data_IF_616001698361
#
_entry.id   IF_616001698361
#
_cell.length_a   1.000
_cell.length_b   1.000
_cell.length_c   1.000
_cell.angle_alpha   90.00
_cell.angle_beta   90.00
_cell.angle_gamma   90.00
#
_symmetry.space_group_name_H-M   'P 1'
#
loop_
_entity.id
_entity.type
_entity.pdbx_description
1 polymer ?
#
# COMPACT_ATOMS: atom_id res chain seq x y z
N UNK A 1 -13.25 -31.48 -2.50
CA UNK A 1 -13.44 -29.92 -1.73
C UNK A 1 -12.43 -28.89 -2.34
N UNK A 2 -12.30 -28.34 -3.41
CA UNK A 2 -11.36 -27.79 -3.61
C UNK A 2 -11.24 -26.53 -2.50
N UNK A 3 -10.28 -26.28 -1.51
CA UNK A 3 -10.49 -24.93 -0.85
C UNK A 3 -9.60 -24.14 -2.44
N UNK A 4 -10.42 -23.18 -2.34
CA UNK A 4 -10.13 -21.94 -3.30
C UNK A 4 -9.73 -21.15 -2.11
N UNK A 5 -7.81 -21.67 -2.76
CA UNK A 5 -6.83 -20.62 -1.99
C UNK A 5 -6.67 -19.25 -2.08
N UNK A 6 -7.53 -18.69 -1.82
CA UNK A 6 -7.63 -16.87 -1.86
C UNK A 6 -5.97 -16.63 -1.78
N UNK A 7 -6.14 -15.64 -3.41
CA UNK A 7 -4.56 -15.29 -3.17
C UNK A 7 -4.79 -13.72 -2.71
N UNK A 8 -3.22 -13.14 -2.34
CA UNK A 8 -3.52 -11.73 -1.36
C UNK A 8 -2.40 -11.16 -2.06
N UNK A 9 -2.93 -9.88 -2.50
CA UNK A 9 -2.01 -8.74 -2.71
C UNK A 9 -1.09 -7.62 -2.03
N UNK A 10 0.21 -7.50 -1.95
CA UNK A 10 0.77 -6.32 -1.26
C UNK A 10 1.02 -5.25 -2.35
N UNK A 11 0.33 -4.49 -1.75
CA UNK A 11 0.51 -3.04 -2.80
C UNK A 11 1.72 -2.67 -2.25
N UNK A 12 2.45 -2.25 -2.86
CA UNK A 12 3.92 -1.05 -2.51
C UNK A 12 3.99 0.28 -3.26
N UNK A 13 4.09 0.95 -2.92
CA UNK A 13 3.97 2.43 -3.56
C UNK A 13 5.35 3.07 -2.67
N UNK A 14 5.90 3.67 -3.85
CA UNK A 14 6.91 4.48 -3.30
C UNK A 14 7.34 6.16 -3.83
N UNK A 15 7.76 7.16 -3.44
CA UNK A 15 8.25 7.95 -3.77
C UNK A 15 7.19 9.02 -4.08
N UNK A 16 6.91 10.73 -4.38
CA UNK A 16 6.20 11.54 -4.94
C UNK A 16 4.54 11.26 -5.52
N UNK A 17 5.16 10.31 -6.94
CA UNK A 17 4.35 10.32 -7.74
C UNK A 17 3.78 8.99 -7.32
N UNK A 18 4.48 7.67 -6.69
CA UNK A 18 3.74 6.57 -6.93
C UNK A 18 2.53 6.79 -5.48
N UNK A 19 3.36 7.51 -5.05
CA UNK A 19 2.04 7.36 -3.43
C UNK A 19 0.61 8.71 -4.43
N UNK A 20 1.27 9.37 -4.81
CA UNK A 20 -0.04 10.51 -5.84
C UNK A 20 -1.40 9.65 -6.47
N UNK A 21 -0.56 8.03 -7.22
CA UNK A 21 -0.97 7.05 -7.96
C UNK A 21 -1.70 6.15 -7.28
N UNK A 22 -0.80 5.68 -6.14
CA UNK A 22 -1.36 5.25 -5.37
C UNK A 22 -2.72 5.21 -4.90
N UNK A 23 -2.60 6.91 -3.83
CA UNK A 23 -4.43 7.31 -3.45
C UNK A 23 -5.23 7.04 -4.35
N UNK A 24 -5.14 7.81 -5.62
CA UNK A 24 -5.97 7.42 -6.34
C UNK A 24 -6.31 6.04 -6.80
N UNK A 25 -5.74 5.09 -7.14
CA UNK A 25 -5.73 3.49 -6.96
C UNK A 25 -6.92 3.53 -5.67
N UNK A 26 -6.20 3.49 -4.70
CA UNK A 26 -6.84 3.29 -3.60
C UNK A 26 -8.73 3.59 -3.51
N UNK A 27 -8.42 5.18 -3.90
CA UNK A 27 -10.20 5.59 -3.91
C UNK A 27 -11.09 5.25 -5.21
N UNK A 28 -10.46 4.13 -6.11
CA UNK A 28 -11.56 3.66 -7.24
C UNK A 28 -11.51 2.58 -6.94
N UNK A 29 -10.34 1.77 -5.78
CA UNK A 29 -10.83 0.63 -5.98
C UNK A 29 -11.66 0.52 -4.18
N UNK A 30 -11.84 1.53 -3.30
CA UNK A 30 -12.78 1.44 -2.34
C UNK A 30 -14.15 1.89 -2.73
N UNK A 31 -14.39 2.58 -3.65
CA UNK A 31 -15.34 2.74 -4.04
C UNK A 31 -16.22 1.50 -4.77
N UNK A 32 -15.53 0.72 -5.84
CA UNK A 32 -15.31 -0.55 -6.44
C UNK A 32 -16.27 -1.71 -5.00
N UNK A 33 -15.83 -1.50 -4.06
CA UNK A 33 -15.93 -2.61 -2.80
C UNK A 33 -16.74 -2.04 -1.96
N UNK A 34 -17.37 -0.47 -2.08
CA UNK A 34 -18.66 0.26 -1.27
C UNK A 34 -17.59 0.09 0.36
N UNK A 35 -16.71 0.45 -0.15
CA UNK A 35 -15.87 1.35 1.52
C UNK A 35 -15.60 1.89 1.50
N UNK A 36 -16.43 2.77 2.76
CA UNK A 36 -15.97 4.08 3.36
C UNK A 36 -14.36 4.56 3.27
N UNK A 37 -14.46 6.34 3.91
CA UNK A 37 -13.50 6.23 4.39
C UNK A 37 -12.63 6.15 5.70
N UNK A 38 -13.43 5.18 6.10
CA UNK A 38 -13.00 5.01 7.78
C UNK A 38 -12.62 3.15 7.58
N UNK A 39 -13.24 2.65 6.42
CA UNK A 39 -12.64 1.27 6.50
C UNK A 39 -13.84 0.42 6.79
N UNK A 40 -15.16 1.23 6.61
CA UNK A 40 -16.39 0.33 6.43
C UNK A 40 -16.72 0.26 5.40
N UNK A 41 -17.34 -1.71 5.18
CA UNK A 41 -18.43 -2.01 3.92
C UNK A 41 -19.72 -1.68 4.06
N UNK A 42 -20.15 -0.58 3.42
CA UNK A 42 -21.52 -0.16 3.19
C UNK A 42 -22.05 -1.10 2.14
N UNK A 43 -21.86 -2.29 1.28
CA UNK A 43 -22.30 -2.59 0.07
C UNK A 43 -23.71 -3.68 0.99
N UNK A 44 -24.23 -4.27 -0.37
CA UNK A 44 -25.17 -5.29 -0.33
C UNK A 44 -24.78 -6.60 -0.83
N UNK A 45 -23.48 -6.61 -1.78
CA UNK A 45 -23.28 -7.55 -2.92
C UNK A 45 -22.37 -8.74 -2.11
N UNK A 46 -22.46 -9.85 -1.46
CA UNK A 46 -22.05 -10.89 -0.73
C UNK A 46 -20.17 -10.52 -1.97
N UNK A 47 -20.47 -11.57 -3.00
CA UNK A 47 -19.48 -11.32 -3.65
C UNK A 47 -18.70 -10.36 -3.37
N UNK A 48 -18.84 -9.13 -3.75
CA UNK A 48 -17.58 -7.88 -3.16
C UNK A 48 -16.68 -8.55 -1.87
N UNK A 49 -17.53 -8.78 -0.73
CA UNK A 49 -17.08 -8.98 0.15
C UNK A 49 -16.10 -10.10 0.53
N UNK A 50 -16.67 -11.54 -0.67
CA UNK A 50 -15.66 -12.74 -0.24
C UNK A 50 -14.32 -12.51 -1.24
N UNK A 51 -14.26 -11.31 -1.97
CA UNK A 51 -13.19 -10.73 -2.53
C UNK A 51 -12.33 -10.11 -1.97
N UNK A 52 -12.86 -8.98 -1.35
CA UNK A 52 -12.18 -7.86 -0.13
C UNK A 52 -10.87 -8.85 0.06
N UNK A 53 -10.69 -9.55 0.77
CA UNK A 53 -9.42 -9.90 1.17
C UNK A 53 -8.28 -10.26 0.49
N UNK A 54 -8.55 -10.07 -0.74
CA UNK A 54 -7.38 -10.29 -1.75
C UNK A 54 -6.42 -8.86 -1.61
N UNK A 55 -6.97 -7.76 -1.22
CA UNK A 55 -6.25 -6.36 -1.41
C UNK A 55 -6.60 -5.89 0.01
N UNK A 56 -7.19 -5.81 1.44
CA UNK A 56 -7.94 -5.74 2.28
C UNK A 56 -7.59 -7.01 3.57
N UNK A 57 -6.96 -6.33 4.69
CA UNK A 57 -6.93 -7.07 5.82
C UNK A 57 -8.26 -6.52 6.81
N UNK A 58 -8.60 -7.44 7.00
CA UNK A 58 -10.01 -7.33 8.01
C UNK A 58 -9.90 -7.69 9.47
N UNK A 59 -9.67 -5.82 9.76
CA UNK A 59 -9.55 -5.89 11.32
C UNK A 59 -10.89 -5.91 11.91
N UNK A 60 -10.46 -5.92 13.56
CA UNK A 60 -12.04 -5.86 14.28
C UNK A 60 -13.13 -5.03 13.91
N UNK A 61 -14.46 -5.08 14.56
CA UNK A 61 -15.54 -4.30 13.91
C UNK A 61 -15.65 -4.28 11.71
N UNK A 62 -15.20 -5.20 11.02
CA UNK A 62 -15.76 -5.19 9.95
C UNK A 62 -15.02 -4.02 9.22
N UNK A 63 -13.45 -3.82 9.78
CA UNK A 63 -13.29 -2.35 9.37
C UNK A 63 -11.91 -3.02 8.20
N UNK A 64 -12.41 -2.87 6.89
CA UNK A 64 -11.61 -3.02 5.73
C UNK A 64 -10.08 -2.44 5.53
N UNK A 65 -8.82 -2.48 5.86
CA UNK A 65 -7.56 -1.85 6.02
C UNK A 65 -6.92 -2.22 4.66
N UNK A 66 -6.54 -1.63 3.82
CA UNK A 66 -5.61 -1.62 2.27
C UNK A 66 -4.54 -2.54 3.06
N UNK A 67 -4.03 -3.38 2.16
CA UNK A 67 -2.50 -4.15 2.75
C UNK A 67 -1.95 -3.12 1.52
N UNK A 68 -1.13 -2.07 2.27
CA UNK A 68 -0.62 -0.99 1.42
C UNK A 68 1.12 -0.71 2.47
N UNK A 69 2.05 -0.72 1.66
CA UNK A 69 3.37 -0.24 2.23
C UNK A 69 3.84 1.21 1.28
N UNK A 70 3.56 2.35 2.02
CA UNK A 70 3.72 3.64 1.19
C UNK A 70 5.26 3.80 1.89
N UNK A 71 5.86 4.24 1.24
CA UNK A 71 7.39 4.44 1.56
C UNK A 71 7.60 5.87 0.48
N UNK A 72 8.36 6.96 1.26
CA UNK A 72 9.22 8.26 0.81
C UNK A 72 10.18 8.79 1.56
N UNK A 73 11.36 9.31 0.77
CA UNK A 73 12.69 9.77 1.19
C UNK A 73 11.88 11.38 2.48
N UNK A 74 11.12 11.93 1.57
CA UNK A 74 10.77 12.59 1.65
C UNK A 74 9.40 13.13 3.10
N UNK A 75 9.29 13.22 4.49
CA UNK A 75 8.39 13.46 5.03
C UNK A 75 6.92 14.03 5.00
N UNK A 76 6.71 15.21 4.05
CA UNK A 76 6.34 15.87 3.81
C UNK A 76 4.54 14.90 3.13
N UNK A 77 5.13 13.86 2.33
CA UNK A 77 4.38 12.71 1.71
C UNK A 77 2.86 12.41 2.57
N UNK A 78 3.61 12.17 3.61
CA UNK A 78 2.64 11.20 4.60
C UNK A 78 1.19 12.40 4.61
N UNK A 79 1.57 13.36 5.40
CA UNK A 79 0.59 14.96 5.00
C UNK A 79 -0.49 14.79 3.85
N UNK A 80 0.65 14.77 2.75
CA UNK A 80 0.01 14.82 1.44
C UNK A 80 -1.13 13.55 1.40
N UNK A 81 -0.76 12.34 1.57
CA UNK A 81 -1.55 11.04 1.77
C UNK A 81 -2.66 11.45 2.78
N UNK A 82 -2.56 11.45 4.00
CA UNK A 82 -3.46 11.59 5.53
C UNK A 82 -4.49 12.56 4.92
N UNK A 83 -4.23 13.69 4.34
CA UNK A 83 -5.09 15.01 4.04
C UNK A 83 -6.22 14.41 2.41
N UNK A 84 -6.17 13.31 1.81
CA UNK A 84 -6.70 12.81 0.81
C UNK A 84 -7.99 11.99 1.63
N UNK A 85 -9.40 12.13 0.98
CA UNK A 85 -10.56 11.05 1.41
C UNK A 85 -10.68 10.04 1.74
N UNK A 86 -9.32 9.00 1.34
CA UNK A 86 -9.08 7.91 1.97
C UNK A 86 -7.72 7.64 2.53
N UNK A 87 -6.83 8.82 3.13
CA UNK A 87 -5.80 9.20 4.04
C UNK A 87 -5.98 8.12 5.45
N UNK A 88 -7.10 8.10 6.00
CA UNK A 88 -7.36 7.52 7.16
C UNK A 88 -7.15 5.74 6.92
N UNK A 89 -7.76 5.26 5.86
CA UNK A 89 -7.60 3.80 5.60
C UNK A 89 -6.60 2.98 6.09
N UNK A 90 -5.40 3.53 5.68
CA UNK A 90 -4.16 3.05 5.96
C UNK A 90 -3.40 2.87 7.14
N UNK A 91 -2.94 2.13 7.57
CA UNK A 91 -2.46 1.58 8.87
C UNK A 91 -1.13 2.49 8.82
N UNK A 92 -0.98 3.41 9.85
CA UNK A 92 0.48 4.66 10.62
C UNK A 92 1.32 3.70 10.13
N UNK A 93 1.44 1.89 11.10
CA UNK A 93 3.19 1.51 10.97
C UNK A 93 3.47 0.68 9.57
N UNK A 94 2.53 1.18 8.64
CA UNK A 94 2.85 0.46 7.08
C UNK A 94 3.31 2.21 5.85
N UNK A 95 3.66 2.96 7.30
CA UNK A 95 4.46 4.20 6.24
C UNK A 95 5.92 4.37 6.82
N UNK A 96 6.73 4.41 6.10
CA UNK A 96 8.37 4.33 6.12
C UNK A 96 8.68 5.66 4.83
N UNK A 97 9.35 6.57 6.31
CA UNK A 97 9.47 8.02 5.81
C UNK A 97 11.49 8.22 5.96
N UNK A 98 11.97 8.60 5.17
CA UNK A 98 13.62 9.17 5.50
C UNK A 98 13.38 10.17 5.87
N UNK A 99 14.43 10.65 6.81
CA UNK A 99 14.29 12.51 6.31
C UNK A 99 15.31 13.39 5.59
N UNK A 100 15.27 13.14 3.99
CA UNK A 100 16.43 13.37 2.91
C UNK A 100 15.68 13.04 1.75
N UNK A 101 16.30 13.52 0.71
CA UNK A 101 15.59 13.65 -0.71
C UNK A 101 16.13 12.97 -1.54
N UNK A 102 16.40 12.64 -2.45
CA UNK A 102 17.29 11.66 -3.64
C UNK A 102 17.26 12.67 -4.91
N UNK A 103 17.12 14.15 -4.45
CA UNK A 103 17.21 15.29 -5.29
C UNK A 103 16.44 15.19 -7.00
N UNK A 104 16.42 13.55 -7.30
CA UNK A 104 15.74 13.18 -8.23
C UNK A 104 17.05 12.93 -9.24
N UNK A 105 18.12 12.11 -8.43
CA UNK A 105 19.33 11.52 -8.71
C UNK A 105 18.97 10.26 -8.21
N UNK A 106 18.89 8.88 -8.99
CA UNK A 106 18.40 7.44 -8.96
C UNK A 106 19.86 6.84 -8.23
N UNK A 107 21.04 7.53 -8.32
CA UNK A 107 22.56 6.96 -7.81
C UNK A 107 22.55 7.50 -6.14
N UNK A 108 21.88 8.85 -5.96
CA UNK A 108 21.32 9.23 -4.56
C UNK A 108 20.61 8.26 -4.06
N UNK A 109 19.61 8.10 -5.12
CA UNK A 109 18.40 7.21 -3.86
C UNK A 109 19.00 6.05 -3.62
N UNK A 110 19.80 4.96 -4.88
CA UNK A 110 19.79 4.19 -5.18
C UNK A 110 20.65 3.41 -4.48
N UNK A 111 21.80 4.24 -3.70
CA UNK A 111 23.17 3.98 -3.17
C UNK A 111 23.62 4.79 -1.94
N UNK A 112 22.73 5.82 -1.44
CA UNK A 112 23.55 6.57 -0.24
C UNK A 112 21.84 6.53 0.70
N UNK A 113 20.65 6.94 0.00
CA UNK A 113 19.76 7.08 1.33
C UNK A 113 18.73 6.33 0.97
N UNK A 114 18.62 5.63 0.18
CA UNK A 114 17.79 4.52 0.22
C UNK A 114 18.34 2.96 0.93
N UNK A 115 19.62 3.29 0.93
CA UNK A 115 20.15 1.81 1.48
C UNK A 115 19.96 1.97 3.04
N UNK A 116 19.73 3.36 3.68
CA UNK A 116 19.47 3.43 5.36
C UNK A 116 17.94 2.77 5.85
N UNK A 117 17.01 3.31 4.27
CA UNK A 117 15.67 3.08 4.58
C UNK A 117 14.93 1.61 4.16
N UNK A 118 15.92 0.90 3.25
CA UNK A 118 15.39 -0.14 3.05
C UNK A 118 15.12 -1.30 3.62
N UNK A 119 15.87 -1.34 4.52
CA UNK A 119 16.08 -2.39 5.52
C UNK A 119 14.67 -2.42 6.75
N UNK A 120 14.12 -0.85 6.52
CA UNK A 120 12.62 -0.50 7.75
C UNK A 120 11.90 -1.10 6.58
N UNK A 121 11.74 -1.08 5.37
CA UNK A 121 11.02 -0.76 4.05
C UNK A 121 10.76 -2.40 4.18
N UNK A 122 11.74 -3.20 3.89
CA UNK A 122 11.95 -4.62 4.13
C UNK A 122 11.30 -5.33 5.06
N UNK A 123 11.41 -4.43 7.02
CA UNK A 123 10.91 -5.47 7.70
C UNK A 123 9.25 -5.48 7.62
N UNK A 124 8.89 -3.81 7.09
CA UNK A 124 7.30 -3.43 6.85
C UNK A 124 6.78 -4.56 6.09
N UNK A 125 7.49 -4.89 4.85
CA UNK A 125 7.16 -6.05 3.55
C UNK A 125 6.47 -7.23 4.23
N UNK A 126 7.84 -7.31 5.11
CA UNK A 126 7.92 -8.55 5.86
C UNK A 126 6.68 -8.86 6.81
N UNK A 127 6.68 -7.86 8.00
CA UNK A 127 5.63 -7.86 8.23
C UNK A 127 4.35 -8.21 7.84
N UNK A 128 3.62 -7.73 6.82
CA UNK A 128 2.40 -7.65 6.16
C UNK A 128 2.44 -9.31 5.42
N UNK A 129 3.69 -9.17 4.81
CA UNK A 129 3.66 -10.24 4.20
C UNK A 129 3.67 -11.45 4.97
N UNK A 130 4.00 -12.02 6.38
CA UNK A 130 3.79 -12.75 7.65
C UNK A 130 2.39 -13.03 7.75
N UNK A 131 1.40 -11.85 7.90
CA UNK A 131 0.06 -10.95 8.38
C UNK A 131 -0.88 -12.29 6.99
N UNK A 132 -0.31 -12.93 5.75
CA UNK A 132 -1.25 -13.26 4.84
C UNK A 132 -1.15 -14.91 5.62
N UNK A 133 -2.45 -15.33 5.62
CA UNK A 133 -2.67 -16.53 6.21
C UNK A 133 -2.27 -17.97 4.97
N UNK A 134 -2.21 -17.12 3.37
CA UNK A 134 -1.86 -18.31 2.79
C UNK A 134 -0.36 -17.83 1.99
N UNK A 135 0.56 -18.05 2.67
CA UNK A 135 1.74 -17.54 2.49
C UNK A 135 2.56 -18.64 1.33
N UNK A 136 1.86 -19.98 0.83
CA UNK A 136 2.50 -20.69 0.26
C UNK A 136 2.31 -20.89 -1.32
N UNK A 137 1.33 -20.08 -2.42
CA UNK A 137 1.64 -20.39 -3.60
C UNK A 137 1.29 -18.74 -4.55
N UNK A 138 0.80 -17.72 -4.36
CA UNK A 138 1.03 -16.84 -5.11
C UNK A 138 0.94 -14.95 -4.82
N UNK A 139 2.26 -15.08 -4.01
CA UNK A 139 2.59 -13.75 -3.95
C UNK A 139 2.79 -12.56 -4.94
N UNK A 140 1.96 -11.95 -5.66
CA UNK A 140 1.93 -11.19 -6.69
C UNK A 140 1.87 -10.00 -5.49
N UNK A 141 3.64 -9.39 -5.22
CA UNK A 141 3.72 -8.21 -4.91
C UNK A 141 3.82 -7.30 -6.42
N UNK A 142 2.56 -6.48 -6.27
CA UNK A 142 2.42 -5.30 -7.05
C UNK A 142 3.39 -4.79 -7.07
N UNK A 143 4.58 -4.48 -7.17
CA UNK A 143 5.34 -3.14 -7.48
C UNK A 143 5.00 -2.33 -8.24
N UNK A 144 4.74 -0.76 -7.47
CA UNK A 144 4.51 0.45 -8.32
C UNK A 144 5.63 1.01 -7.79
N UNK A 145 6.56 1.08 -8.35
CA UNK A 145 7.76 2.07 -9.18
C UNK A 145 7.42 3.24 -10.21
N UNK A 146 6.82 3.67 -9.96
CA UNK A 146 6.68 4.95 -11.59
C UNK A 146 8.10 5.72 -10.85
N UNK A 147 9.02 5.80 -11.96
CA UNK A 147 10.30 6.39 -12.26
C UNK A 147 10.02 7.85 -12.82
N UNK A 148 9.87 9.13 -11.95
CA UNK A 148 9.38 10.54 -12.48
C UNK A 148 9.94 10.59 -13.76
N UNK A 149 9.21 10.47 -14.55
CA UNK A 149 9.11 11.77 -16.09
C UNK A 149 10.65 11.79 -16.44
N UNK A 150 11.18 11.81 -17.48
CA UNK A 150 12.23 11.99 -18.25
C UNK A 150 11.91 13.47 -18.62
N UNK A 151 12.20 14.25 -17.93
CA UNK A 151 12.10 15.52 -18.81
C UNK A 151 13.63 15.59 -19.18
N UNK A 152 13.83 15.75 -20.47
CA UNK A 152 14.98 16.14 -21.92
C UNK A 152 14.17 17.19 -22.12
#
# INVERSE_FOLDING_TARGET
MFSTKMFEILHIQGGQCGNQIGAKFWEVVCAEHEIDSTGRYQGNNELQLERVNVCYNEASCRRFVPRAVLMDLEPGTMDSVSSRPYGQIFRPDNFVFGQSSAENNWANGHYAEEAELIDSILDVVRKEAESCDCLQDAKRVLHVFLPYDQKR
#
